data_IF_430807638866
#
_entry.id   IF_430807638866
#
_cell.length_a   1.000
_cell.length_b   1.000
_cell.length_c   1.000
_cell.angle_alpha   90.00
_cell.angle_beta   90.00
_cell.angle_gamma   90.00
#
_symmetry.space_group_name_H-M   'P 1'
#
loop_
_entity.id
_entity.type
_entity.pdbx_description
1 polymer ?
#
# COMPACT_ATOMS: atom_id res chain seq x y z
N UNK A 1 16.75 -13.33 7.94
CA UNK A 1 17.18 -12.63 8.62
C UNK A 1 17.05 -11.17 8.67
N UNK A 2 16.62 -10.47 9.55
CA UNK A 2 16.39 -8.86 10.08
C UNK A 2 17.85 -8.45 10.26
N UNK A 3 18.13 -7.63 9.34
CA UNK A 3 19.94 -7.17 9.17
C UNK A 3 19.94 -6.25 10.43
N UNK A 4 19.34 -6.33 11.76
CA UNK A 4 19.41 -5.12 13.06
C UNK A 4 19.37 -5.72 13.88
N UNK A 5 20.50 -5.38 14.77
CA UNK A 5 20.08 -6.06 16.15
C UNK A 5 19.00 -5.49 16.87
N UNK A 6 19.26 -6.34 17.99
CA UNK A 6 17.44 -6.24 19.20
C UNK A 6 17.72 -5.06 19.22
N UNK A 7 19.18 -4.72 20.34
CA UNK A 7 18.64 -3.35 20.74
C UNK A 7 18.74 -1.83 19.96
N UNK A 8 19.08 -1.99 18.32
CA UNK A 8 18.25 -1.11 17.54
C UNK A 8 17.17 -0.75 16.82
N UNK A 9 16.05 -1.99 17.30
CA UNK A 9 14.61 -2.07 16.67
C UNK A 9 14.12 -1.68 15.31
N UNK A 10 13.64 -0.40 15.36
CA UNK A 10 13.54 0.24 14.06
C UNK A 10 14.76 0.91 13.79
N UNK A 11 15.73 1.72 14.74
CA UNK A 11 16.66 2.67 14.15
C UNK A 11 17.68 2.00 13.33
N UNK A 12 18.50 2.79 12.66
CA UNK A 12 19.59 2.68 11.75
C UNK A 12 19.21 1.90 10.34
N UNK A 13 20.30 2.17 9.77
CA UNK A 13 20.37 0.89 8.81
C UNK A 13 20.73 -0.27 8.42
N UNK A 14 20.18 -1.17 7.83
CA UNK A 14 20.39 -2.81 8.30
C UNK A 14 21.60 -2.80 7.96
N UNK A 15 22.46 -3.51 8.87
CA UNK A 15 23.59 -3.89 8.47
C UNK A 15 24.13 -5.36 7.74
N UNK A 16 24.18 -4.56 6.38
CA UNK A 16 24.20 -5.59 5.11
C UNK A 16 25.97 -6.53 5.09
N UNK A 17 27.16 -5.88 5.68
CA UNK A 17 27.89 -7.13 6.34
C UNK A 17 27.37 -8.02 6.97
N UNK A 18 26.82 -8.28 8.32
CA UNK A 18 26.37 -8.87 9.41
C UNK A 18 25.46 -10.24 8.10
N UNK A 19 24.71 -9.35 7.40
CA UNK A 19 23.73 -10.06 6.75
C UNK A 19 24.42 -11.19 5.66
N UNK A 20 25.83 -10.57 4.89
CA UNK A 20 26.88 -11.16 3.99
C UNK A 20 27.06 -12.28 4.55
N UNK A 21 27.74 -11.83 5.89
CA UNK A 21 28.43 -12.85 6.33
C UNK A 21 27.45 -14.12 6.60
N UNK A 22 26.15 -13.98 7.36
CA UNK A 22 25.32 -15.19 7.48
C UNK A 22 25.49 -16.00 5.98
N UNK A 23 24.73 -15.29 5.01
CA UNK A 23 24.54 -15.88 3.69
C UNK A 23 25.88 -16.67 3.22
N UNK A 24 27.06 -16.31 3.57
CA UNK A 24 27.64 -17.42 3.20
C UNK A 24 28.34 -18.05 4.03
N UNK A 25 27.97 -18.23 5.21
CA UNK A 25 27.95 -19.05 6.21
C UNK A 25 27.01 -20.41 6.07
N UNK A 26 25.48 -19.92 5.41
CA UNK A 26 25.01 -21.23 5.43
C UNK A 26 24.56 -21.51 4.33
N UNK A 27 23.92 -22.98 3.38
CA UNK A 27 23.57 -23.64 2.29
C UNK A 27 22.20 -23.24 2.16
N UNK A 28 21.49 -22.99 2.53
CA UNK A 28 20.15 -22.50 2.87
C UNK A 28 19.34 -21.43 2.47
N UNK A 29 18.75 -21.04 1.36
CA UNK A 29 18.35 -19.72 0.79
C UNK A 29 18.43 -18.67 1.95
N UNK A 30 18.80 -17.57 2.21
CA UNK A 30 18.51 -16.95 3.31
C UNK A 30 17.28 -15.49 2.52
N UNK A 31 16.76 -15.44 2.84
CA UNK A 31 15.97 -14.13 2.77
C UNK A 31 16.24 -12.97 3.85
N UNK A 32 16.80 -11.59 3.19
CA UNK A 32 16.90 -10.30 3.92
C UNK A 32 15.69 -9.84 4.57
N UNK A 33 15.87 -8.89 5.38
CA UNK A 33 14.60 -8.14 5.98
C UNK A 33 14.99 -6.92 6.74
N UNK A 34 14.49 -5.93 6.88
CA UNK A 34 14.82 -5.02 8.11
C UNK A 34 14.91 -3.20 6.72
N UNK A 35 13.74 -2.55 7.16
CA UNK A 35 13.81 -0.88 6.41
C UNK A 35 13.71 -1.00 4.76
N UNK A 36 13.27 -2.28 4.09
CA UNK A 36 13.18 -2.42 2.67
C UNK A 36 11.74 -1.60 2.19
N UNK A 37 12.25 -0.10 1.57
CA UNK A 37 10.89 1.09 1.29
C UNK A 37 11.07 1.67 -0.36
N UNK A 38 12.14 0.49 -0.74
CA UNK A 38 12.45 0.99 -2.23
C UNK A 38 13.33 -0.17 -2.88
N UNK A 39 13.47 0.08 -3.96
CA UNK A 39 13.64 -1.37 -5.17
C UNK A 39 15.40 -1.17 -4.68
N UNK A 40 15.94 -0.20 -4.39
CA UNK A 40 17.50 0.04 -4.63
C UNK A 40 17.59 -0.41 -2.93
N UNK A 41 16.64 -0.33 -2.12
CA UNK A 41 17.23 -0.75 -0.70
C UNK A 41 16.98 -2.91 -0.67
N UNK A 42 16.14 -3.04 -1.52
CA UNK A 42 16.13 -4.41 -2.00
C UNK A 42 16.78 -4.89 -2.70
N UNK A 43 17.28 -4.06 -3.87
CA UNK A 43 18.26 -4.79 -4.29
C UNK A 43 20.28 -4.36 -3.40
N UNK A 44 20.38 -4.30 -2.14
CA UNK A 44 21.44 -3.76 -1.50
C UNK A 44 21.24 -5.32 -0.62
N UNK A 45 20.10 -6.20 -0.47
CA UNK A 45 20.44 -7.23 0.58
C UNK A 45 20.09 -8.54 -0.67
N UNK A 46 19.55 -8.14 -1.77
CA UNK A 46 20.22 -9.01 -2.84
C UNK A 46 21.79 -9.09 -3.34
N UNK A 47 22.38 -8.13 -3.38
CA UNK A 47 23.62 -8.04 -3.14
C UNK A 47 24.51 -8.80 -1.92
N UNK A 48 23.90 -8.60 -1.19
CA UNK A 48 24.43 -8.88 0.23
C UNK A 48 24.42 -10.51 0.05
N UNK A 49 23.84 -11.24 -0.92
CA UNK A 49 23.85 -12.39 -1.21
C UNK A 49 22.52 -13.39 -0.54
N UNK A 50 21.36 -12.25 -0.03
CA UNK A 50 20.15 -12.66 -0.23
C UNK A 50 19.81 -13.45 -1.18
N UNK A 51 18.68 -14.67 -0.98
CA UNK A 51 18.27 -15.26 -2.06
C UNK A 51 16.67 -14.94 -2.50
N UNK A 52 16.42 -13.90 -1.38
CA UNK A 52 14.85 -12.77 -1.17
C UNK A 52 15.23 -11.53 -0.58
N UNK A 53 13.93 -10.98 -0.51
CA UNK A 53 13.62 -9.93 0.31
C UNK A 53 12.23 -9.98 0.86
N UNK A 54 12.45 -9.78 2.34
CA UNK A 54 10.54 -9.82 3.17
C UNK A 54 10.78 -8.38 3.65
N UNK A 55 9.23 -7.62 2.96
CA UNK A 55 8.91 -6.58 3.19
C UNK A 55 7.74 -5.93 4.24
N UNK A 56 7.88 -5.65 5.48
CA UNK A 56 7.08 -5.91 6.19
C UNK A 56 6.58 -4.47 6.04
N UNK A 57 7.00 -3.21 7.03
CA UNK A 57 5.98 -1.84 7.47
C UNK A 57 5.51 -1.29 5.71
N UNK A 58 6.72 -1.08 5.22
CA UNK A 58 6.51 -0.63 3.46
C UNK A 58 5.36 -1.37 2.74
N UNK A 59 5.02 -2.19 3.19
CA UNK A 59 3.77 -2.98 2.53
C UNK A 59 2.35 -2.56 3.04
N UNK A 60 2.53 -2.44 4.64
CA UNK A 60 1.40 -2.24 5.24
C UNK A 60 1.04 -1.29 5.15
N UNK A 61 -0.38 -0.66 4.58
CA UNK A 61 -1.05 0.18 4.25
C UNK A 61 -0.92 0.86 2.82
N UNK A 62 0.02 0.10 1.75
CA UNK A 62 0.50 0.27 0.82
C UNK A 62 0.12 -0.98 -0.36
N UNK A 63 -1.63 -1.39 -0.66
CA UNK A 63 -1.48 -2.85 -1.19
C UNK A 63 -0.58 -2.64 -2.85
N UNK A 64 -0.26 -1.71 -3.14
CA UNK A 64 0.28 -1.65 -4.52
C UNK A 64 2.23 -1.96 -4.45
N UNK A 65 2.45 -2.07 -3.01
CA UNK A 65 3.93 -1.80 -2.63
C UNK A 65 4.93 -2.64 -3.65
N UNK A 66 4.33 -4.03 -3.73
CA UNK A 66 5.10 -5.32 -4.15
C UNK A 66 5.13 -5.01 -5.48
N UNK A 67 3.96 -4.44 -6.19
CA UNK A 67 3.97 -4.12 -7.91
C UNK A 67 4.81 -2.97 -8.32
N UNK A 68 4.64 -1.84 -7.09
CA UNK A 68 5.68 -0.82 -7.36
C UNK A 68 7.42 -1.02 -7.53
N UNK A 69 7.07 -2.30 -6.84
CA UNK A 69 9.16 -2.58 -6.39
C UNK A 69 9.23 -3.33 -7.75
N UNK A 70 8.95 -4.19 -7.62
CA UNK A 70 8.58 -5.50 -9.46
C UNK A 70 8.59 -4.57 -10.83
N UNK A 71 8.16 -3.28 -10.58
CA UNK A 71 7.80 -2.10 -11.93
C UNK A 71 9.26 -1.44 -11.66
N UNK A 72 9.91 -0.71 -10.57
CA UNK A 72 10.85 -0.11 -10.30
C UNK A 72 12.17 -1.16 -10.57
N UNK A 73 12.02 -2.56 -10.35
CA UNK A 73 13.07 -3.39 -10.92
C UNK A 73 13.49 -3.80 -12.27
N UNK A 74 12.34 -3.36 -12.99
CA UNK A 74 11.91 -3.45 -14.17
C UNK A 74 12.26 -2.27 -15.16
N UNK A 75 13.04 -1.46 -14.13
CA UNK A 75 12.86 0.13 -15.06
C UNK A 75 11.43 0.83 -15.78
N UNK A 76 10.54 0.30 -15.05
CA UNK A 76 9.37 0.97 -14.83
C UNK A 76 8.64 2.06 -13.68
N UNK A 77 8.21 3.20 -14.15
CA UNK A 77 8.04 4.15 -13.45
C UNK A 77 6.76 4.41 -13.16
N UNK A 78 5.71 3.75 -14.30
CA UNK A 78 4.13 4.59 -14.48
C UNK A 78 3.56 4.00 -13.37
N UNK A 79 2.69 4.86 -12.64
CA UNK A 79 1.89 4.86 -12.05
C UNK A 79 0.28 4.14 -11.91
N UNK A 80 0.37 3.57 -11.05
CA UNK A 80 -1.11 2.48 -11.33
C UNK A 80 -2.48 3.34 -11.55
N UNK A 81 -2.97 2.82 -12.97
CA UNK A 81 -3.89 3.98 -13.56
C UNK A 81 -5.42 3.87 -12.40
N UNK A 82 -5.89 4.77 -12.37
CA UNK A 82 -7.38 5.02 -11.11
C UNK A 82 -8.19 3.48 -11.69
N UNK A 83 -8.11 2.85 -12.50
CA UNK A 83 -8.92 1.48 -13.10
C UNK A 83 -8.24 0.67 -11.83
N UNK A 84 -7.07 0.13 -12.52
CA UNK A 84 -6.45 -0.56 -11.47
C UNK A 84 -6.45 -0.06 -10.18
N UNK A 85 -6.53 0.75 -9.51
CA UNK A 85 -6.29 0.56 -7.94
C UNK A 85 -7.95 0.83 -7.80
N UNK A 86 -8.71 0.66 -8.30
CA UNK A 86 -9.95 1.06 -7.96
C UNK A 86 -10.72 -0.69 -8.04
N UNK A 87 -10.20 -1.87 -9.33
CA UNK A 87 -10.17 -3.13 -9.82
C UNK A 87 -9.55 -3.72 -7.68
N UNK A 88 -8.63 -3.26 -7.80
CA UNK A 88 -7.90 -3.96 -6.17
C UNK A 88 -8.60 -3.46 -5.16
N UNK A 89 -9.18 -2.27 -5.37
CA UNK A 89 -10.16 -1.78 -4.20
C UNK A 89 -11.48 -2.50 -4.06
N UNK A 90 -11.83 -3.24 -4.95
CA UNK A 90 -13.39 -3.94 -5.39
C UNK A 90 -12.77 -5.10 -4.32
N UNK A 91 -11.67 -5.71 -5.14
CA UNK A 91 -11.23 -7.43 -4.36
C UNK A 91 -10.68 -7.08 -3.27
N UNK A 92 -10.00 -6.20 -2.53
CA UNK A 92 -9.72 -5.94 -1.37
C UNK A 92 -10.95 -5.99 -0.37
N UNK A 93 -12.14 -4.55 -0.66
CA UNK A 93 -14.00 -4.78 -0.34
C UNK A 93 -14.12 -6.27 -0.11
N UNK A 94 -14.06 -6.88 -1.00
CA UNK A 94 -14.82 -8.36 -1.19
C UNK A 94 -13.97 -9.24 -0.51
N UNK A 95 -12.66 -9.00 -0.08
CA UNK A 95 -12.04 -9.92 0.80
C UNK A 95 -12.47 -9.45 1.94
N UNK A 96 -11.86 -8.60 2.36
CA UNK A 96 -12.41 -8.10 4.08
C UNK A 96 -13.36 -8.02 4.43
N UNK A 97 -14.87 -7.92 3.67
CA UNK A 97 -15.98 -8.16 3.86
C UNK A 97 -16.26 -9.67 4.30
N UNK A 98 -15.82 -10.36 3.50
CA UNK A 98 -15.95 -12.26 3.58
C UNK A 98 -15.08 -12.63 4.92
N UNK A 99 -13.95 -11.86 5.19
CA UNK A 99 -13.57 -12.65 6.61
C UNK A 99 -13.94 -11.98 7.90
N UNK A 100 -14.33 -10.56 8.00
CA UNK A 100 -14.58 -9.47 9.36
C UNK A 100 -15.95 -9.95 8.72
N UNK A 101 -16.91 -10.08 8.00
CA UNK A 101 -18.45 -9.58 7.91
C UNK A 101 -18.53 -8.15 7.30
N UNK A 102 -19.82 -7.76 6.65
CA UNK A 102 -20.01 -5.96 5.90
C UNK A 102 -19.70 -5.08 7.23
N UNK A 103 -19.92 -4.91 8.14
CA UNK A 103 -20.09 -4.02 9.14
C UNK A 103 -18.49 -3.60 9.74
N UNK A 104 -18.26 -5.14 9.83
CA UNK A 104 -16.80 -4.39 10.68
C UNK A 104 -15.67 -4.56 9.40
N UNK A 105 -15.67 -5.38 8.42
CA UNK A 105 -14.98 -5.47 7.25
C UNK A 105 -14.56 -3.94 6.28
N UNK A 106 -15.69 -3.42 6.37
CA UNK A 106 -15.48 -1.84 5.59
C UNK A 106 -15.15 -0.88 6.69
N UNK A 107 -15.41 -1.11 8.15
CA UNK A 107 -14.73 -0.39 9.05
C UNK A 107 -12.96 -0.69 9.14
N UNK A 108 -12.61 -1.79 8.72
CA UNK A 108 -11.40 -2.11 8.56
C UNK A 108 -10.58 -1.53 7.37
N UNK A 109 -11.41 -2.00 5.88
CA UNK A 109 -10.72 -0.81 4.70
C UNK A 109 -10.96 0.39 5.06
N UNK A 110 -11.06 0.87 5.75
CA UNK A 110 -10.73 2.64 5.79
C UNK A 110 -9.66 2.83 6.24
N UNK A 111 -8.97 1.72 6.82
CA UNK A 111 -7.25 1.99 6.91
C UNK A 111 -6.77 2.00 5.38
N UNK A 112 -7.11 1.54 4.75
CA UNK A 112 -6.11 1.33 3.33
C UNK A 112 -6.96 2.42 2.40
N UNK A 113 -7.78 3.09 2.04
CA UNK A 113 -8.41 3.95 1.37
C UNK A 113 -7.57 4.78 1.08
N UNK A 114 -6.61 5.79 2.04
CA UNK A 114 -5.82 6.84 1.78
C UNK A 114 -4.82 6.29 0.54
N UNK A 115 -4.36 5.05 0.43
CA UNK A 115 -3.41 4.36 -0.77
C UNK A 115 -3.96 4.39 -2.04
N UNK A 116 -5.47 3.91 -1.98
CA UNK A 116 -6.02 3.74 -3.19
C UNK A 116 -6.17 5.01 -4.14
N UNK A 117 -6.54 6.53 -3.21
CA UNK A 117 -6.71 7.56 -4.04
C UNK A 117 -5.98 8.79 -3.49
N UNK A 118 -4.84 8.06 -3.08
CA UNK A 118 -3.34 9.00 -3.00
C UNK A 118 -3.54 9.70 -4.54
N UNK A 119 -2.72 11.19 -4.56
CA UNK A 119 -2.68 12.13 -5.84
C UNK A 119 -3.65 12.42 -6.54
N UNK A 120 -5.19 11.82 -5.87
CA UNK A 120 -6.01 12.25 -7.06
C UNK A 120 -6.65 13.28 -6.56
N UNK A 121 -7.39 14.58 -7.03
CA UNK A 121 -8.23 15.31 -6.94
C UNK A 121 -9.17 14.87 -5.80
N UNK A 122 -9.69 15.25 -4.62
CA UNK A 122 -10.95 15.48 -4.03
C UNK A 122 -10.73 14.18 -2.76
N UNK A 123 -9.33 13.61 -2.75
CA UNK A 123 -9.38 12.33 -2.43
C UNK A 123 -9.72 12.71 -0.39
N UNK A 124 -9.96 13.74 -0.13
CA UNK A 124 -10.79 13.86 0.78
C UNK A 124 -11.76 13.61 1.30
N UNK A 125 -12.78 14.16 0.12
CA UNK A 125 -13.78 14.15 0.14
C UNK A 125 -14.31 13.05 0.03
N UNK A 126 -13.53 12.18 -1.00
CA UNK A 126 -13.54 10.65 -1.38
C UNK A 126 -13.73 9.90 0.12
N UNK A 127 -12.79 10.33 0.91
CA UNK A 127 -12.67 9.29 2.31
C UNK A 127 -13.86 9.52 2.98
N UNK A 128 -14.15 11.20 3.13
CA UNK A 128 -15.49 11.49 4.45
C UNK A 128 -16.63 10.46 3.94
N UNK A 129 -16.78 10.20 2.40
CA UNK A 129 -18.46 9.84 1.78
C UNK A 129 -18.13 8.00 1.99
N UNK A 130 -16.52 7.29 1.52
CA UNK A 130 -16.66 6.05 2.01
C UNK A 130 -16.57 5.91 3.51
N UNK A 131 -16.11 6.62 4.46
CA UNK A 131 -15.87 6.55 5.79
C UNK A 131 -17.77 6.66 6.09
N UNK A 132 -18.93 6.95 5.25
CA UNK A 132 -19.93 6.72 6.07
C UNK A 132 -21.01 5.64 5.09
N UNK A 133 -20.21 4.64 4.00
CA UNK A 133 -20.95 3.53 3.61
C UNK A 133 -20.72 2.26 4.62
N UNK A 134 -21.68 1.70 5.11
CA UNK A 134 -22.09 0.55 5.98
C UNK A 134 -22.08 -0.84 5.18
N UNK A 135 -22.94 -0.47 3.86
CA UNK A 135 -22.78 -1.66 3.20
C UNK A 135 -21.87 -2.21 1.64
N UNK A 136 -21.63 -3.53 1.36
CA UNK A 136 -20.32 -3.80 0.44
C UNK A 136 -21.46 -2.95 -1.05
N UNK A 137 -22.68 -3.47 -0.84
CA UNK A 137 -22.92 -3.01 -2.31
C UNK A 137 -23.00 -1.38 -2.51
N UNK A 138 -23.03 -0.82 -1.50
CA UNK A 138 -23.40 0.66 -1.67
C UNK A 138 -22.03 1.27 -2.36
N UNK A 139 -20.87 0.76 -1.47
CA UNK A 139 -19.83 0.90 -1.93
C UNK A 139 -19.13 0.51 -3.26
N UNK A 140 -19.69 -0.31 -3.66
CA UNK A 140 -19.34 -0.55 -5.20
C UNK A 140 -19.85 0.09 -6.12
N UNK A 141 -21.72 0.62 -5.55
CA UNK A 141 -21.97 1.12 -6.09
C UNK A 141 -20.85 2.86 -6.33
N UNK A 142 -20.69 3.38 -5.21
CA UNK A 142 -19.77 4.51 -5.05
C UNK A 142 -18.80 4.76 -5.48
N UNK A 143 -17.94 3.55 -6.08
CA UNK A 143 -16.54 2.96 -6.73
C UNK A 143 -16.46 3.40 -8.18
N UNK A 144 -17.89 2.74 -8.41
CA UNK A 144 -18.37 2.93 -9.97
C UNK A 144 -19.00 4.21 -10.26
N UNK A 145 -19.31 5.04 -9.28
CA UNK A 145 -19.89 6.41 -9.55
C UNK A 145 -18.72 7.14 -9.53
N UNK A 146 -17.72 7.21 -8.68
CA UNK A 146 -16.77 8.25 -8.92
C UNK A 146 -15.85 7.90 -9.99
N UNK A 147 -15.66 6.56 -10.44
CA UNK A 147 -14.97 5.97 -11.50
C UNK A 147 -15.49 6.74 -12.98
N UNK A 148 -16.58 6.34 -13.14
CA UNK A 148 -17.21 7.07 -14.46
C UNK A 148 -17.31 8.96 -14.56
N UNK A 149 -16.67 9.24 -13.40
CA UNK A 149 -16.33 10.93 -13.37
C UNK A 149 -14.99 11.23 -13.16
N UNK A 150 -14.13 9.95 -13.77
CA UNK A 150 -12.81 10.24 -13.82
C UNK A 150 -12.00 10.34 -12.65
N UNK A 151 -12.49 10.23 -11.38
CA UNK A 151 -12.43 10.60 -10.06
C UNK A 151 -12.23 11.98 -10.06
N UNK A 152 -12.68 12.99 -10.48
CA UNK A 152 -13.26 14.22 -10.18
C UNK A 152 -14.16 14.91 -9.46
N UNK A 153 -15.27 13.69 -9.54
CA UNK A 153 -16.24 14.50 -8.63
C UNK A 153 -16.57 13.31 -7.79
N UNK A 154 -16.62 13.51 -6.13
CA UNK A 154 -17.31 12.41 -5.37
C UNK A 154 -19.03 12.41 -5.04
N UNK A 155 -19.09 11.37 -5.22
CA UNK A 155 -20.79 10.71 -5.34
C UNK A 155 -21.07 11.46 -4.12
N UNK A 156 -22.06 12.30 -3.63
CA UNK A 156 -22.76 12.31 -2.23
C UNK A 156 -24.07 12.03 -2.34
N UNK A 157 -24.75 11.77 -1.09
CA UNK A 157 -25.88 10.64 -0.35
C UNK A 157 -27.10 11.88 -1.01
N UNK A 158 -26.89 13.32 -1.18
CA UNK A 158 -27.88 14.35 -1.63
C UNK A 158 -27.71 15.09 -2.73
N UNK A 159 -27.04 14.57 -3.82
CA UNK A 159 -26.04 15.67 -4.78
C UNK A 159 -25.72 16.61 -5.32
N UNK A 160 -25.12 16.86 -4.15
CA UNK A 160 -23.93 18.40 -3.66
C UNK A 160 -22.65 18.22 -4.41
N UNK A 161 -21.87 18.49 -5.49
CA UNK A 161 -20.97 18.22 -5.77
C UNK A 161 -19.98 19.27 -4.77
N UNK A 162 -18.69 18.45 -4.66
CA UNK A 162 -17.74 19.09 -3.79
C UNK A 162 -16.22 18.97 -4.50
N UNK A 163 -15.85 20.43 -5.18
CA UNK A 163 -14.33 20.37 -5.52
C UNK A 163 -13.32 21.17 -4.35
N UNK A 164 -12.31 20.43 -4.39
CA UNK A 164 -11.08 20.92 -3.37
C UNK A 164 -10.09 20.26 -3.64
N UNK A 165 -9.24 20.91 -3.66
CA UNK A 165 -7.91 20.91 -4.10
C UNK A 165 -6.59 19.38 -3.24
N UNK A 166 -5.81 19.17 -4.29
CA UNK A 166 -5.28 18.02 -3.95
C UNK A 166 -3.88 18.31 -2.97
N UNK A 167 -3.71 17.86 -1.95
CA UNK A 167 -2.58 17.80 -0.75
C UNK A 167 -1.96 16.80 -0.82
N UNK A 168 -0.72 16.63 -0.74
CA UNK A 168 0.58 15.48 -0.36
C UNK A 168 0.14 15.19 0.80
N UNK A 169 0.37 13.82 1.22
CA UNK A 169 0.59 12.80 1.95
C UNK A 169 1.85 12.47 3.05
N UNK A 170 2.20 12.88 3.93
CA UNK A 170 3.55 12.48 4.72
C UNK A 170 4.49 11.18 4.41
N UNK A 171 5.36 11.00 3.84
CA UNK A 171 6.46 9.91 3.40
C UNK A 171 6.48 9.03 4.84
N UNK A 172 5.49 9.42 6.35
CA UNK A 172 6.08 8.96 7.27
C UNK A 172 4.38 8.53 8.09
N UNK A 173 4.07 7.19 7.66
CA UNK A 173 3.29 6.46 8.62
C UNK A 173 3.59 6.49 9.99
N UNK A 174 3.23 7.11 11.40
CA UNK A 174 3.52 6.41 12.51
C UNK A 174 3.40 5.43 13.09
#
# INVERSE_FOLDING_TARGET
>A
VHARSREERHAGAPDLEALAAVTRAVRVPVFGNGGVRSFAEARRMLDAGCAGVLVGQAAVGNPFFFRELLSAAAGRTEPLSLRERFDLLREHARMIVEYYGESLGLRRLRKYLPAYVHGLPHAAAFRGAANRIERHAEFLDFLAAFEARGGAVVPTAEGKETTGSARPFPAEIP
#
